data_IF_650476271809
#
_entry.id   IF_650476271809
#
_cell.length_a   1.000
_cell.length_b   1.000
_cell.length_c   1.000
_cell.angle_alpha   90.00
_cell.angle_beta   90.00
_cell.angle_gamma   90.00
#
_symmetry.space_group_name_H-M   'P 1'
#
loop_
_entity.id
_entity.type
_entity.pdbx_description
1 polymer ?
#
# COMPACT_ATOMS: atom_id res chain seq x y z
N UNK A 1 9.89 24.74 -11.46
CA UNK A 1 9.17 24.47 -10.03
C UNK A 1 9.38 22.97 -9.79
N UNK A 2 8.85 22.14 -10.75
CA UNK A 2 9.60 20.72 -10.98
C UNK A 2 11.00 20.34 -11.24
N UNK A 3 11.83 20.45 -10.70
CA UNK A 3 13.44 20.07 -10.33
C UNK A 3 13.41 20.09 -9.42
N UNK A 4 13.40 20.48 -8.44
CA UNK A 4 13.87 20.26 -6.71
C UNK A 4 13.81 18.75 -6.31
N UNK A 5 12.44 18.14 -6.38
CA UNK A 5 12.55 16.44 -6.47
C UNK A 5 13.19 15.79 -7.55
N UNK A 6 13.47 15.96 -8.61
CA UNK A 6 14.12 15.40 -10.03
C UNK A 6 15.55 15.16 -9.50
N UNK A 7 16.13 15.71 -8.50
CA UNK A 7 17.30 15.81 -7.76
C UNK A 7 17.51 14.59 -6.80
N UNK A 8 18.34 13.24 -6.97
CA UNK A 8 19.02 12.61 -6.19
C UNK A 8 19.15 12.97 -5.05
N UNK A 9 20.09 13.93 -4.59
CA UNK A 9 20.85 14.35 -4.07
C UNK A 9 19.58 15.10 -2.92
N UNK A 10 18.80 16.06 -3.36
CA UNK A 10 17.88 16.74 -3.01
C UNK A 10 17.06 15.31 -2.00
N UNK A 11 16.46 14.99 -2.47
CA UNK A 11 15.20 13.58 -2.21
C UNK A 11 16.30 13.27 -0.86
N UNK A 12 17.73 12.24 -1.33
CA UNK A 12 18.43 12.11 -0.06
C UNK A 12 18.65 12.81 1.50
N UNK A 13 19.10 14.06 1.30
CA UNK A 13 18.72 14.87 2.15
C UNK A 13 17.42 14.93 2.38
N UNK A 14 16.49 15.06 2.04
CA UNK A 14 15.20 15.49 2.33
C UNK A 14 14.86 13.92 3.44
N UNK A 15 14.43 12.78 2.83
CA UNK A 15 14.32 11.71 3.27
C UNK A 15 15.01 10.89 4.53
N UNK A 16 16.67 11.79 4.59
CA UNK A 16 17.17 11.32 6.03
C UNK A 16 16.28 11.90 7.00
N UNK A 17 16.03 13.03 7.26
CA UNK A 17 15.34 13.52 8.14
C UNK A 17 13.72 12.64 8.51
N UNK A 18 13.26 12.83 6.69
CA UNK A 18 11.63 12.61 6.94
C UNK A 18 11.05 11.32 7.31
N UNK A 19 11.84 10.36 7.03
CA UNK A 19 12.02 8.34 6.82
C UNK A 19 11.88 8.64 8.50
N UNK A 20 12.97 8.61 9.03
CA UNK A 20 12.51 8.66 10.88
C UNK A 20 11.44 9.10 11.40
N UNK A 21 11.32 10.56 10.91
CA UNK A 21 10.13 11.14 12.10
C UNK A 21 8.85 10.32 11.16
N UNK A 22 8.40 9.94 10.06
CA UNK A 22 7.63 9.08 9.87
C UNK A 22 7.57 7.53 10.53
N UNK A 23 8.52 6.97 10.85
CA UNK A 23 8.76 5.65 11.60
C UNK A 23 8.25 6.13 13.05
N UNK A 24 8.62 7.32 13.56
CA UNK A 24 8.20 7.41 15.24
C UNK A 24 6.53 8.15 15.24
N UNK A 25 6.41 8.97 14.64
CA UNK A 25 4.80 9.38 14.62
C UNK A 25 4.34 8.37 13.57
N UNK A 26 4.25 7.27 13.09
CA UNK A 26 3.91 5.99 12.77
C UNK A 26 3.26 5.06 13.73
N UNK A 27 4.78 4.57 14.19
CA UNK A 27 4.51 3.55 15.27
C UNK A 27 3.65 4.66 16.53
N UNK A 28 3.90 5.46 17.15
CA UNK A 28 2.93 5.92 17.97
C UNK A 28 1.36 5.95 17.74
N UNK A 29 0.97 6.25 16.31
CA UNK A 29 -0.25 5.96 15.94
C UNK A 29 -0.43 5.10 15.70
N UNK A 30 0.01 4.09 15.84
CA UNK A 30 -0.08 2.99 15.16
C UNK A 30 -0.68 1.66 16.68
N UNK A 31 0.55 2.08 17.94
CA UNK A 31 0.08 1.88 19.09
C UNK A 31 -0.75 2.34 19.69
N UNK A 32 -0.93 3.88 19.32
CA UNK A 32 -2.22 4.12 19.88
C UNK A 32 -3.62 3.70 19.37
N UNK A 33 -3.61 3.28 18.37
CA UNK A 33 -4.88 3.08 17.68
C UNK A 33 -5.48 1.06 17.96
N UNK A 34 -3.78 0.63 18.62
CA UNK A 34 -4.28 -0.72 19.03
C UNK A 34 -4.54 -0.81 20.28
N UNK A 35 -4.23 0.37 20.97
CA UNK A 35 -4.00 0.16 22.63
C UNK A 35 -5.61 0.87 22.36
N UNK A 36 -6.29 1.51 21.87
CA UNK A 36 -7.81 1.93 21.54
C UNK A 36 -8.73 0.59 21.16
N UNK A 37 -8.19 0.33 20.39
CA UNK A 37 -8.59 -1.53 19.71
C UNK A 37 -8.93 -2.34 20.69
N UNK A 38 -7.75 -2.67 21.43
CA UNK A 38 -8.05 -3.79 22.32
C UNK A 38 -8.59 -3.47 23.67
N UNK A 39 -8.10 -2.03 24.51
CA UNK A 39 -8.68 -1.74 25.49
C UNK A 39 -9.73 -0.95 26.03
N UNK A 40 -10.08 0.44 24.92
CA UNK A 40 -11.08 1.17 24.83
C UNK A 40 -12.32 1.16 24.42
N UNK A 41 -11.89 0.57 23.25
CA UNK A 41 -13.33 0.61 22.02
C UNK A 41 -14.15 -0.57 22.50
N UNK A 42 -15.96 -0.03 22.66
CA UNK A 42 -16.76 -1.10 23.34
C UNK A 42 -17.03 -1.79 21.96
N UNK A 43 -16.94 -3.66 22.50
CA UNK A 43 -17.62 -4.07 21.61
C UNK A 43 -18.77 -4.21 21.13
N UNK A 44 -19.25 -4.31 19.93
CA UNK A 44 -20.25 -4.15 19.00
C UNK A 44 -20.82 -5.25 18.98
N UNK A 45 -22.19 -5.82 19.73
CA UNK A 45 -23.00 -7.04 19.54
C UNK A 45 -23.48 -7.06 18.33
N UNK A 46 -23.60 -5.80 17.68
CA UNK A 46 -24.25 -5.85 16.17
C UNK A 46 -23.17 -6.11 15.30
N UNK A 47 -22.07 -6.00 15.78
CA UNK A 47 -20.67 -6.37 14.37
C UNK A 47 -19.98 -7.63 14.81
N UNK A 48 -20.34 -8.47 15.40
CA UNK A 48 -19.75 -9.52 15.99
C UNK A 48 -18.88 -10.10 17.34
N UNK A 49 -19.15 -8.53 18.10
CA UNK A 49 -18.44 -8.22 19.45
C UNK A 49 -17.09 -7.51 19.60
N UNK A 50 -16.41 -8.27 19.68
CA UNK A 50 -14.84 -8.16 19.98
C UNK A 50 -14.02 -8.64 18.55
N UNK A 51 -14.88 -9.27 17.65
CA UNK A 51 -13.95 -9.49 16.62
C UNK A 51 -14.15 -8.33 15.64
N UNK A 52 -14.96 -7.46 15.86
CA UNK A 52 -15.00 -5.99 15.12
C UNK A 52 -13.99 -5.40 15.20
N UNK A 53 -13.02 -5.92 16.46
CA UNK A 53 -11.57 -4.89 16.51
C UNK A 53 -10.63 -5.10 15.54
N UNK A 54 -10.66 -6.33 14.92
CA UNK A 54 -9.64 -6.23 13.76
C UNK A 54 -9.91 -5.63 12.76
N UNK A 55 -11.38 -4.59 12.95
CA UNK A 55 -11.10 -3.94 11.79
C UNK A 55 -9.90 -2.71 11.95
N UNK A 56 -9.49 -2.28 13.03
CA UNK A 56 -8.18 -1.35 13.34
C UNK A 56 -6.87 -1.28 12.38
N UNK A 57 -6.72 -3.15 12.15
CA UNK A 57 -5.58 -3.72 11.05
C UNK A 57 -6.00 -3.48 9.85
N UNK A 58 -7.12 -4.11 9.29
CA UNK A 58 -7.69 -4.80 8.59
C UNK A 58 -7.62 -4.22 7.42
N UNK A 59 -8.83 -3.01 8.02
CA UNK A 59 -9.17 -1.76 7.14
C UNK A 59 -7.96 -0.87 6.66
N UNK A 60 -6.81 -0.17 7.60
CA UNK A 60 -5.97 0.21 7.57
C UNK A 60 -5.19 -0.27 6.18
N UNK A 61 -4.72 -1.78 6.40
CA UNK A 61 -4.30 -2.51 5.84
C UNK A 61 -5.10 -2.45 3.88
N UNK A 62 -6.35 -2.78 3.85
CA UNK A 62 -7.11 -2.59 2.87
C UNK A 62 -6.87 -1.02 2.35
N UNK A 63 -6.62 0.02 2.43
CA UNK A 63 -7.04 1.64 2.39
C UNK A 63 -5.11 1.29 1.60
N UNK A 64 -4.26 0.90 2.11
CA UNK A 64 -2.98 0.82 1.87
C UNK A 64 -2.53 0.08 0.67
N UNK A 65 -3.12 -1.41 0.62
CA UNK A 65 -2.90 -2.07 -1.39
C UNK A 65 -3.33 -1.22 -1.52
N UNK A 66 -4.70 -0.44 -1.61
CA UNK A 66 -5.52 0.22 -2.66
C UNK A 66 -4.46 1.50 -3.18
N UNK A 67 -4.23 2.04 -2.17
CA UNK A 67 -3.16 3.58 -2.53
C UNK A 67 -1.88 3.11 -2.41
N UNK A 68 -1.28 1.70 -2.30
CA UNK A 68 0.18 1.44 -2.61
C UNK A 68 0.37 1.66 -3.85
N UNK A 69 -1.01 0.39 -4.61
CA UNK A 69 -0.69 0.24 -6.18
C UNK A 69 -0.93 1.34 -7.00
N UNK A 70 -1.65 2.37 -6.64
CA UNK A 70 -2.46 3.33 -6.62
C UNK A 70 -1.14 4.43 -7.32
N UNK A 71 -0.08 4.44 -5.92
CA UNK A 71 0.79 5.13 -6.12
C UNK A 71 2.32 4.43 -6.93
N UNK A 72 2.15 3.54 -6.88
CA UNK A 72 3.11 2.31 -7.83
C UNK A 72 3.27 2.72 -9.48
N UNK A 73 1.56 2.43 -9.92
CA UNK A 73 0.58 3.21 -11.16
C UNK A 73 1.21 4.60 -11.61
N UNK A 74 0.85 5.54 -10.40
CA UNK A 74 1.67 7.20 -10.87
C UNK A 74 2.78 6.89 -10.84
N UNK A 75 3.71 6.25 -10.17
CA UNK A 75 5.48 6.29 -10.52
C UNK A 75 5.55 5.92 -11.87
N UNK A 76 4.97 5.04 -11.72
CA UNK A 76 5.11 4.19 -13.41
C UNK A 76 4.87 5.08 -14.64
N UNK A 77 3.68 5.98 -14.45
CA UNK A 77 3.20 6.72 -15.66
C UNK A 77 4.20 7.48 -15.63
N UNK A 78 4.54 8.32 -14.39
CA UNK A 78 5.05 9.27 -14.69
C UNK A 78 7.12 9.02 -14.95
N UNK A 79 7.21 7.78 -14.71
CA UNK A 79 8.76 7.29 -15.42
C UNK A 79 8.00 6.98 -16.83
N UNK A 80 7.10 6.44 -17.72
CA UNK A 80 7.09 5.87 -18.79
C UNK A 80 6.87 7.79 -19.59
N UNK A 81 6.09 8.65 -19.09
CA UNK A 81 5.92 9.74 -19.93
C UNK A 81 7.39 10.80 -20.27
N UNK A 82 7.82 10.62 -18.26
CA UNK A 82 8.62 11.91 -18.20
C UNK A 82 10.22 11.35 -18.23
N UNK A 83 10.09 10.04 -18.19
CA UNK A 83 11.57 9.57 -18.16
C UNK A 83 12.19 9.53 -16.90
N UNK A 84 11.54 10.25 -15.51
CA UNK A 84 11.87 10.71 -14.48
C UNK A 84 12.53 9.21 -13.39
N UNK A 85 13.95 9.87 -13.24
CA UNK A 85 14.68 8.36 -12.70
C UNK A 85 14.12 7.91 -11.57
N UNK A 86 14.11 8.80 -10.53
CA UNK A 86 13.48 8.57 -9.42
C UNK A 86 12.07 8.19 -9.19
N UNK A 87 11.26 8.16 -10.33
CA UNK A 87 9.86 7.15 -10.25
C UNK A 87 9.54 6.29 -10.62
N UNK A 88 10.84 6.04 -11.26
CA UNK A 88 11.02 4.37 -11.19
C UNK A 88 11.99 3.82 -9.97
N UNK A 89 12.35 4.18 -9.05
CA UNK A 89 12.89 3.96 -8.23
C UNK A 89 11.72 4.05 -7.15
N UNK A 90 10.85 5.18 -7.11
CA UNK A 90 10.10 4.81 -6.47
C UNK A 90 8.64 3.66 -6.61
N UNK A 91 8.55 3.41 -7.96
CA UNK A 91 7.60 2.47 -8.08
C UNK A 91 8.56 0.87 -7.79
N UNK A 92 9.59 0.70 -8.00
CA UNK A 92 10.21 -0.48 -7.80
C UNK A 92 10.44 -0.13 -6.32
N UNK A 93 10.49 0.76 -5.35
CA UNK A 93 10.70 0.62 -3.96
C UNK A 93 9.08 0.37 -3.21
N UNK A 94 7.76 0.81 -3.76
CA UNK A 94 6.56 0.41 -3.14
C UNK A 94 6.18 -1.29 -3.68
N UNK A 95 6.63 -1.66 -4.41
CA UNK A 95 5.89 -3.24 -4.84
C UNK A 95 5.86 -3.80 -3.56
N UNK A 96 7.40 -4.36 -3.01
CA UNK A 96 7.52 -5.65 -2.05
C UNK A 96 6.35 -5.05 -0.88
N UNK A 97 6.34 -3.42 -0.81
CA UNK A 97 5.95 -2.71 0.60
C UNK A 97 4.08 -3.05 0.54
N UNK A 98 3.75 -2.56 -0.53
CA UNK A 98 2.33 -2.92 -1.19
C UNK A 98 1.99 -4.55 -1.39
N UNK A 99 2.70 -5.58 -1.49
CA UNK A 99 2.28 -6.86 -1.64
C UNK A 99 2.68 -7.06 -0.25
N UNK A 100 3.38 -6.63 0.92
CA UNK A 100 3.03 -7.08 2.16
C UNK A 100 1.70 -6.68 2.75
N UNK A 101 1.49 -5.25 2.30
CA UNK A 101 0.13 -4.87 3.13
C UNK A 101 -1.01 -5.61 2.35
N UNK A 102 -1.27 -5.58 1.38
CA UNK A 102 -2.08 -6.98 0.33
C UNK A 102 -2.19 -7.74 1.22
N UNK A 103 -0.90 -8.46 1.33
CA UNK A 103 -1.03 -9.90 2.07
C UNK A 103 -1.74 -9.94 3.65
N UNK A 104 -1.28 -8.26 4.19
CA UNK A 104 -1.67 -8.07 5.53
C UNK A 104 -3.04 -7.80 5.75
N UNK A 105 -3.59 -7.22 4.83
CA UNK A 105 -5.23 -7.60 4.57
C UNK A 105 -5.86 -8.50 4.04
N UNK A 106 -5.61 -9.76 3.39
CA UNK A 106 -5.83 -10.93 3.38
C UNK A 106 -5.97 -11.59 4.23
N UNK A 107 -4.70 -11.67 4.69
CA UNK A 107 -4.44 -12.85 6.11
C UNK A 107 -6.13 -12.27 7.40
N UNK A 108 -5.74 -11.05 7.19
CA UNK A 108 -6.38 -10.27 8.23
C UNK A 108 -8.22 -10.13 8.12
N UNK A 109 -8.43 -10.15 7.02
CA UNK A 109 -9.98 -10.41 6.32
C UNK A 109 -10.43 -11.62 6.56
N UNK A 110 -9.61 -12.98 6.42
CA UNK A 110 -9.71 -14.21 6.55
C UNK A 110 -10.09 -14.33 7.86
N UNK A 111 -9.24 -13.86 8.81
CA UNK A 111 -9.54 -13.73 10.32
C UNK A 111 -11.34 -13.01 10.46
N UNK A 112 -11.54 -12.23 10.51
CA UNK A 112 -12.80 -11.65 10.33
C UNK A 112 -13.36 -11.94 9.44
N UNK A 113 -13.21 -12.77 8.39
CA UNK A 113 -14.74 -13.71 7.68
C UNK A 113 -14.66 -14.75 8.54
N UNK A 114 -14.48 -15.87 9.12
CA UNK A 114 -14.25 -17.01 9.90
C UNK A 114 -15.38 -16.64 10.55
N UNK A 115 -15.65 -16.05 11.68
CA UNK A 115 -16.48 -15.72 12.91
C UNK A 115 -18.14 -14.62 12.31
N UNK A 116 -17.52 -14.04 11.34
CA UNK A 116 -18.47 -13.37 10.58
C UNK A 116 -19.36 -14.15 9.94
N UNK A 117 -19.02 -14.72 8.99
CA UNK A 117 -19.29 -15.20 7.84
C UNK A 117 -19.69 -16.58 7.26
N UNK A 118 -19.20 -17.33 8.95
CA UNK A 118 -18.85 -18.52 8.79
C UNK A 118 -18.03 -19.49 7.86
N UNK A 119 -17.28 -18.67 7.01
CA UNK A 119 -15.90 -19.01 6.04
C UNK A 119 -15.12 -18.31 5.71
N UNK A 120 -13.46 -18.92 5.88
CA UNK A 120 -12.53 -18.35 6.10
C UNK A 120 -12.36 -17.31 4.30
N UNK A 121 -12.83 -17.67 2.87
CA UNK A 121 -12.84 -17.61 2.45
C UNK A 121 -13.90 -17.75 0.98
N UNK A 122 -14.71 -16.74 0.11
CA UNK A 122 -15.45 -16.76 -0.70
C UNK A 122 -14.57 -16.59 -2.31
N UNK A 123 -15.23 -17.91 -2.68
CA UNK A 123 -14.18 -17.49 -4.29
C UNK A 123 -15.21 -16.86 -5.25
N UNK A 124 -16.65 -16.49 -5.39
CA UNK A 124 -17.57 -15.81 -5.57
C UNK A 124 -17.47 -14.73 -5.37
N UNK A 125 -16.79 -14.04 -4.09
CA UNK A 125 -16.46 -12.43 -3.86
C UNK A 125 -15.88 -11.94 -4.71
N UNK A 126 -16.82 -10.77 -5.03
CA UNK A 126 -15.24 -10.19 -6.34
C UNK A 126 -14.09 -9.19 -5.52
N UNK A 127 -14.82 -8.83 -4.77
CA UNK A 127 -13.94 -8.06 -3.50
C UNK A 127 -12.62 -8.69 -3.21
N UNK A 128 -13.01 -10.08 -2.62
CA UNK A 128 -11.81 -11.12 -2.07
C UNK A 128 -11.16 -11.51 -2.97
N UNK A 129 -11.54 -11.93 -4.25
CA UNK A 129 -10.68 -12.19 -5.66
C UNK A 129 -9.94 -10.92 -6.13
N UNK A 130 -10.61 -9.46 -6.32
CA UNK A 130 -9.96 -8.63 -6.72
C UNK A 130 -8.38 -8.52 -6.07
N UNK A 131 -8.72 -8.32 -4.51
CA UNK A 131 -7.33 -7.79 -3.43
C UNK A 131 -6.48 -9.27 -3.59
N UNK A 132 -6.95 -10.14 -4.36
CA UNK A 132 -5.95 -11.52 -4.37
C UNK A 132 -4.89 -11.27 -5.75
N UNK A 133 -5.82 -10.86 -6.76
CA UNK A 133 -5.35 -10.37 -7.55
C UNK A 133 -4.50 -9.07 -7.54
N UNK A 134 -4.56 -8.10 -6.98
CA UNK A 134 -4.02 -7.39 -6.67
C UNK A 134 -2.53 -7.58 -5.82
N UNK A 135 -2.57 -8.31 -5.27
CA UNK A 135 -1.40 -9.37 -4.74
C UNK A 135 -0.28 -9.57 -5.61
N UNK A 136 -1.20 -11.03 -6.58
CA UNK A 136 -0.73 -10.97 -7.68
C UNK A 136 -0.30 -9.99 -9.06
N UNK A 137 -0.71 -9.24 -9.04
CA UNK A 137 -0.60 -7.84 -9.69
C UNK A 137 1.06 -7.79 -9.26
N UNK A 138 1.18 -7.07 -8.06
CA UNK A 138 2.45 -6.57 -6.87
C UNK A 138 3.63 -7.43 -7.64
N UNK A 139 3.14 -8.76 -6.92
CA UNK A 139 4.44 -10.01 -7.40
C UNK A 139 4.57 -9.97 -8.42
N UNK A 140 3.69 -9.69 -9.80
CA UNK A 140 3.87 -10.09 -11.51
C UNK A 140 4.87 -9.02 -11.22
N UNK A 141 4.40 -7.83 -11.03
CA UNK A 141 5.73 -6.90 -11.00
C UNK A 141 6.90 -6.96 -10.83
N UNK A 142 7.17 -7.07 -9.69
CA UNK A 142 8.22 -7.50 -9.07
C UNK A 142 9.07 -9.08 -9.94
N UNK A 143 8.83 -9.58 -10.14
CA UNK A 143 9.17 -11.43 -11.17
C UNK A 143 9.35 -10.78 -12.29
N UNK A 144 8.31 -9.87 -12.99
CA UNK A 144 8.36 -9.20 -14.44
C UNK A 144 10.01 -8.21 -14.29
N UNK A 145 10.16 -7.80 -13.88
CA UNK A 145 11.57 -6.92 -13.41
C UNK A 145 12.23 -7.45 -12.99
N UNK A 146 12.38 -8.48 -12.77
CA UNK A 146 13.56 -9.19 -12.07
C UNK A 146 13.99 -10.23 -13.52
N UNK A 147 13.15 -10.35 -13.86
CA UNK A 147 13.57 -11.41 -15.38
C UNK A 147 14.15 -10.73 -16.45
N UNK A 148 14.52 -9.14 -16.61
CA UNK A 148 14.70 -8.36 -17.38
C UNK A 148 16.51 -7.78 -17.35
N UNK A 149 17.13 -8.35 -18.60
CA UNK A 149 18.17 -8.55 -18.69
C UNK A 149 19.27 -6.82 -18.65
N UNK A 150 17.88 -5.17 -18.32
CA UNK A 150 18.66 -4.23 -18.64
C UNK A 150 17.77 -3.29 -18.04
N UNK A 151 17.93 -2.47 -17.42
CA UNK A 151 16.92 -1.47 -15.87
C UNK A 151 15.76 -1.18 -17.01
N UNK A 152 16.60 -0.55 -18.44
CA UNK A 152 15.14 0.17 -19.11
C UNK A 152 14.40 -1.06 -19.28
N UNK A 153 14.39 -1.83 -19.96
CA UNK A 153 13.62 -3.08 -20.36
C UNK A 153 12.79 -3.42 -18.80
N UNK A 154 12.98 -3.59 -17.66
CA UNK A 154 12.55 -3.47 -16.54
C UNK A 154 11.52 -2.74 -16.15
N UNK A 155 12.08 -1.20 -15.84
CA UNK A 155 11.43 -0.25 -15.91
C UNK A 155 10.33 0.46 -16.67
N UNK A 156 10.41 -0.44 -18.21
CA UNK A 156 9.51 -0.61 -19.70
C UNK A 156 8.43 -1.56 -19.25
N UNK A 157 8.50 -2.59 -18.81
CA UNK A 157 8.03 -3.86 -18.80
C UNK A 157 6.59 -4.04 -17.56
N UNK A 158 7.66 -3.37 -16.43
CA UNK A 158 7.20 -2.70 -14.86
C UNK A 158 6.15 -2.01 -15.17
N UNK A 159 6.50 -1.01 -15.92
CA UNK A 159 5.44 0.14 -15.93
C UNK A 159 4.26 -0.06 -16.81
N UNK A 160 4.11 -0.53 -17.85
CA UNK A 160 3.22 -1.29 -18.32
C UNK A 160 2.20 -1.83 -17.54
N UNK A 161 2.81 -2.85 -17.14
CA UNK A 161 2.12 -3.72 -15.60
C UNK A 161 1.24 -3.18 -15.09
N UNK A 162 2.36 -2.01 -14.30
CA UNK A 162 1.66 -1.19 -12.95
C UNK A 162 0.27 -0.56 -13.76
N UNK A 163 0.69 0.33 -14.99
CA UNK A 163 -0.75 0.91 -15.15
C UNK A 163 -1.54 0.06 -15.92
N UNK A 164 -1.52 -0.76 -16.74
CA UNK A 164 -3.26 -1.66 -16.67
C UNK A 164 -3.61 -2.34 -15.59
N UNK A 165 -2.73 -2.47 -14.16
CA UNK A 165 -2.84 -3.44 -13.25
C UNK A 165 -3.95 -1.98 -12.52
N UNK A 166 -3.50 -0.82 -12.85
CA UNK A 166 -4.47 -0.11 -12.29
C UNK A 166 -5.91 0.06 -12.08
N UNK A 167 -6.05 -0.73 -13.39
CA UNK A 167 -7.73 -0.87 -13.30
C UNK A 167 -8.33 -1.74 -12.60
N UNK A 168 -7.73 -2.46 -11.87
CA UNK A 168 -8.13 -3.67 -10.57
C UNK A 168 -8.70 -2.40 -9.28
N UNK A 169 -7.46 -1.26 -9.47
CA UNK A 169 -8.32 -0.80 -7.69
C UNK A 169 -9.69 0.05 -8.10
N UNK A 170 -10.25 0.36 -8.96
CA UNK A 170 -11.59 0.64 -8.84
C UNK A 170 -12.29 -0.19 -8.93
N UNK A 171 -11.86 -1.79 -9.66
CA UNK A 171 -12.54 -2.97 -9.47
C UNK A 171 -12.53 -3.00 -7.83
N UNK A 172 -11.97 -3.14 -7.20
CA UNK A 172 -12.21 -3.02 -5.93
C UNK A 172 -12.93 -2.52 -4.91
N UNK A 173 -12.95 -1.22 -5.37
CA UNK A 173 -12.97 -0.49 -4.57
C UNK A 173 -14.83 -0.16 -4.55
N UNK A 174 -15.23 -0.35 -6.14
CA UNK A 174 -17.10 -0.28 -6.25
C UNK A 174 -17.44 -2.04 -6.61
N UNK A 175 -16.76 -3.33 -5.92
CA UNK A 175 -17.25 -3.91 -6.59
C UNK A 175 -18.31 -4.72 -5.58
N UNK A 176 -18.32 -4.00 -4.19
CA UNK A 176 -19.88 -3.97 -3.68
C UNK A 176 -20.93 -3.26 -4.33
N UNK A 177 -20.33 -2.53 -5.29
CA UNK A 177 -21.94 -1.90 -6.16
C UNK A 177 -22.07 -2.61 -7.29
N UNK A 178 -21.03 -3.08 -7.05
CA UNK A 178 -21.38 -3.66 -9.26
C UNK A 178 -21.63 -5.30 -8.99
N UNK A 179 -21.09 -6.19 -7.64
CA UNK A 179 -21.52 -7.64 -7.85
C UNK A 179 -21.77 -8.15 -6.76
N UNK A 180 -22.52 -8.83 -6.63
CA UNK A 180 -22.90 -9.74 -4.75
C UNK A 180 -21.78 -9.78 -3.77
N UNK A 181 -21.66 -9.67 -3.16
CA UNK A 181 -20.62 -9.48 -2.22
C UNK A 181 -21.28 -9.89 -0.76
N UNK A 182 -20.31 -10.48 -0.02
CA UNK A 182 -20.49 -10.51 1.48
C UNK A 182 -20.10 -9.29 2.12
N UNK A 183 -19.42 -8.64 1.75
CA UNK A 183 -19.21 -7.44 2.12
C UNK A 183 -20.33 -6.20 2.35
N UNK A 184 -20.32 -5.85 3.26
CA UNK A 184 -21.27 -4.21 3.27
C UNK A 184 -20.68 -3.50 2.35
N UNK A 185 -21.78 -2.36 2.61
CA UNK A 185 -21.10 -0.93 1.47
C UNK A 185 -20.32 -0.62 1.99
N UNK A 186 -19.80 0.69 1.47
CA UNK A 186 -18.99 1.38 2.33
C UNK A 186 -19.64 1.93 3.86
N UNK A 187 -19.24 2.15 4.80
CA UNK A 187 -19.57 2.56 5.93
C UNK A 187 -18.74 3.87 6.71
N UNK A 188 -17.70 3.96 6.43
CA UNK A 188 -16.81 4.83 7.32
C UNK A 188 -16.85 5.82 6.63
N UNK A 189 -17.04 6.51 5.61
CA UNK A 189 -17.30 7.94 5.08
C UNK A 189 -18.51 7.56 3.50
N UNK A 190 -19.37 8.44 3.65
CA UNK A 190 -20.26 8.16 2.94
C UNK A 190 -20.50 9.86 1.90
N UNK A 191 -20.67 10.16 0.85
CA UNK A 191 -21.72 11.85 0.63
C UNK A 191 -22.10 12.15 1.88
N UNK A 192 -23.16 11.40 2.15
CA UNK A 192 -23.90 12.37 3.79
C UNK A 192 -22.75 12.40 4.94
N UNK A 193 -21.94 11.72 4.79
CA UNK A 193 -20.83 11.86 6.01
C UNK A 193 -20.43 10.69 6.48
N UNK A 194 -19.99 10.52 7.80
CA UNK A 194 -19.48 9.90 8.45
C UNK A 194 -20.76 8.95 9.12
N UNK A 195 -21.12 7.79 8.61
CA UNK A 195 -21.75 6.52 9.08
C UNK A 195 -21.50 6.17 10.48
N UNK A 196 -20.29 5.87 10.81
CA UNK A 196 -19.63 5.20 11.82
C UNK A 196 -19.37 6.22 13.32
N UNK A 197 -19.80 5.76 14.26
CA UNK A 197 -19.88 5.87 15.75
C UNK A 197 -18.35 6.46 15.86
N UNK A 198 -17.83 8.18 16.50
CA UNK A 198 -16.60 8.61 16.75
C UNK A 198 -15.57 7.55 17.62
N UNK A 199 -16.55 6.88 18.45
CA UNK A 199 -15.44 6.02 19.48
C UNK A 199 -14.74 5.10 18.04
N UNK A 200 -14.65 4.58 17.36
CA UNK A 200 -14.78 3.64 16.18
C UNK A 200 -13.89 4.75 15.45
N UNK A 201 -14.67 5.60 14.48
CA UNK A 201 -13.86 5.74 13.30
C UNK A 201 -12.76 6.62 14.14
N UNK A 202 -12.79 7.44 15.14
CA UNK A 202 -11.07 8.17 15.42
C UNK A 202 -10.00 6.87 15.77
N UNK A 203 -9.77 5.97 16.18
CA UNK A 203 -9.01 5.02 16.10
C UNK A 203 -8.82 4.53 14.87
N UNK A 204 -9.54 4.17 13.96
CA UNK A 204 -9.52 3.86 12.88
C UNK A 204 -8.44 4.55 11.66
N UNK A 205 -9.17 6.01 11.66
CA UNK A 205 -8.73 6.88 11.01
C UNK A 205 -6.84 7.24 11.36
N UNK A 206 -6.40 6.91 12.70
CA UNK A 206 -5.55 7.45 13.54
C UNK A 206 -4.45 5.95 12.83
N UNK A 207 -5.33 5.13 13.18
CA UNK A 207 -4.35 3.70 12.63
C UNK A 207 -3.83 3.80 10.92
N UNK A 208 -5.44 3.91 10.13
CA UNK A 208 -4.96 4.67 8.97
C UNK A 208 -3.76 5.30 8.60
N UNK A 209 -3.59 6.59 9.35
CA UNK A 209 -2.43 7.61 9.23
C UNK A 209 -1.04 6.98 9.76
N UNK A 210 -1.69 6.00 10.91
CA UNK A 210 -0.13 5.46 11.20
C UNK A 210 0.63 4.10 10.41
N UNK A 211 -0.60 3.41 9.89
CA UNK A 211 0.14 2.52 8.65
C UNK A 211 0.54 3.23 7.17
N UNK A 212 0.10 4.32 7.20
CA UNK A 212 0.15 5.35 6.16
C UNK A 212 1.89 6.03 6.15
N UNK A 213 1.89 6.17 7.28
CA UNK A 213 3.13 7.26 8.01
C UNK A 213 4.25 5.99 7.50
N UNK A 214 4.19 5.11 8.48
CA UNK A 214 4.83 3.99 8.57
C UNK A 214 5.54 3.61 6.96
N UNK A 215 4.27 3.11 6.19
CA UNK A 215 4.53 2.87 5.04
C UNK A 215 5.78 3.92 3.51
N UNK A 216 5.05 4.85 4.37
CA UNK A 216 6.03 6.41 3.67
C UNK A 216 7.16 6.33 4.06
N UNK A 217 7.54 6.04 5.22
CA UNK A 217 8.85 5.48 5.80
C UNK A 217 9.66 5.04 5.60
N UNK A 218 8.90 3.18 4.97
CA UNK A 218 9.69 2.12 4.50
C UNK A 218 9.81 2.34 2.95
N UNK A 219 9.25 3.31 2.60
CA UNK A 219 9.60 3.38 0.75
C UNK A 219 10.49 4.35 0.73
N UNK A 220 10.64 5.22 1.48
CA UNK A 220 11.72 6.39 1.35
C UNK A 220 12.95 5.88 1.49
N UNK A 221 13.15 4.67 2.62
CA UNK A 221 13.91 4.30 2.93
C UNK A 221 14.90 2.97 2.20
N UNK A 222 13.71 2.64 1.34
CA UNK A 222 13.87 1.47 0.81
C UNK A 222 14.77 1.88 -1.07
N UNK A 223 13.80 3.47 -1.24
CA UNK A 223 14.08 4.73 -2.71
C UNK A 223 15.98 4.76 -2.05
N UNK A 224 16.24 5.31 -0.88
CA UNK A 224 17.50 5.51 -0.75
C UNK A 224 18.77 4.30 -0.95
N UNK A 225 18.42 3.47 -0.18
CA UNK A 225 19.18 2.24 -0.95
C UNK A 225 19.13 2.11 -2.18
N UNK A 226 18.14 2.18 -3.16
CA UNK A 226 18.15 2.13 -4.51
C UNK A 226 19.00 3.20 -5.10
N UNK A 227 18.70 4.42 -4.90
CA UNK A 227 19.33 5.47 -5.28
C UNK A 227 21.35 5.15 -4.88
N UNK A 228 21.34 4.63 -3.90
CA UNK A 228 22.96 4.14 -3.25
C UNK A 228 23.42 2.66 -3.73
N UNK A 229 22.40 2.29 -4.60
CA UNK A 229 23.29 0.68 -5.73
C UNK A 229 23.37 1.31 -6.67
N UNK A 230 22.62 2.01 -7.38
CA UNK A 230 22.66 2.41 -8.43
C UNK A 230 24.03 3.40 -8.97
N UNK A 231 24.20 3.94 -7.75
CA UNK A 231 25.25 4.72 -7.57
C UNK A 231 26.83 3.58 -7.39
N UNK A 232 27.08 2.75 -7.01
CA UNK A 232 27.67 2.00 -7.05
C UNK A 232 27.90 1.39 -8.05
N UNK A 233 27.03 1.19 -8.65
CA UNK A 233 27.32 0.15 -9.90
C UNK A 233 27.49 1.14 -11.20
N UNK A 234 27.15 2.50 -11.05
CA UNK A 234 27.95 3.41 -12.24
C UNK A 234 29.45 3.58 -11.81
N UNK A 235 29.80 3.13 -10.58
CA UNK A 235 31.23 3.80 -10.01
C UNK A 235 32.27 2.65 -10.38
N UNK A 236 31.13 1.64 -10.05
CA UNK A 236 32.20 0.14 -10.29
C UNK A 236 32.57 0.08 -11.80
N UNK A 237 31.60 0.14 -12.82
CA UNK A 237 31.79 -0.16 -14.09
C UNK A 237 32.65 1.03 -14.76
N UNK A 238 33.02 2.49 -14.51
CA UNK A 238 33.60 3.18 -14.86
C UNK A 238 35.34 2.91 -14.21
N UNK A 239 35.50 2.39 -12.77
CA UNK A 239 36.41 1.63 -12.37
C UNK A 239 37.03 0.20 -13.41
N UNK A 240 36.31 -0.96 -13.75
CA UNK A 240 36.72 -1.62 -14.64
C UNK A 240 37.30 -1.21 -16.19
N UNK A 241 36.67 0.34 -16.55
CA UNK A 241 36.64 0.88 -18.21
C UNK A 241 37.96 1.30 -18.17
N UNK A 242 38.84 1.93 -17.01
CA UNK A 242 40.18 2.96 -16.91
C UNK A 242 41.21 1.60 -16.25
#
# INVERSE_FOLDING_TARGET
MWSAFANPHKFLKFSAVAAPLFYGAGALCILWGLWQGLWIVPKDEYQGGDIMRVMFIHVPAAWLSMASYSALAVASFVWFIWRHELADIAAKAIAPLGAVWTALCLATGSIWGKPTWGTWWQWDDARMMSVLFLLFLFLGYMALRASMDSRQKAARAGAILAMVGAINVPLIKFSVDLFTSLHQPASVITADGPKMAAVYLTPLLVSGLGHGLLFGGLVMTHMRTEIRQRRIARLTASALEG
#
